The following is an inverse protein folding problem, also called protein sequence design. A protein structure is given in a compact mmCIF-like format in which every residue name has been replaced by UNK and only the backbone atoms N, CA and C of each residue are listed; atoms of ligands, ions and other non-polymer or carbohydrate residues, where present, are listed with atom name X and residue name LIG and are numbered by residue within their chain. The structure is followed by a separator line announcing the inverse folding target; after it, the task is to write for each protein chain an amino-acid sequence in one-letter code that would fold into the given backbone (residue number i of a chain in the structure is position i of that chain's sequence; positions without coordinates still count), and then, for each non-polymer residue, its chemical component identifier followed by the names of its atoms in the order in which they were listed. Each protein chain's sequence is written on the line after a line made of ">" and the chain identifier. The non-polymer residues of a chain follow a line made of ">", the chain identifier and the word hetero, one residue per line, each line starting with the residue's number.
data_IF_662618213732
#
_entry.id   IF_662618213732
#
_cell.length_a   1.000
_cell.length_b   1.000
_cell.length_c   1.000
_cell.angle_alpha   90.00
_cell.angle_beta   90.00
_cell.angle_gamma   90.00
#
_symmetry.space_group_name_H-M   'P 1'
#
loop_
_entity.id
_entity.type
_entity.pdbx_description
1 polymer ?
#
# COMPACT_ATOMS: atom_id res chain seq x y z
N UNK A 1 19.50 24.72 -22.22
CA UNK A 1 19.64 23.30 -22.03
C UNK A 1 19.99 22.93 -20.49
N UNK A 2 18.89 23.31 -19.51
CA UNK A 2 18.64 22.37 -18.15
C UNK A 2 19.18 21.40 -17.71
N UNK A 3 20.59 20.95 -17.06
CA UNK A 3 20.58 19.57 -16.93
C UNK A 3 19.62 19.35 -16.16
N UNK A 4 19.26 17.86 -16.01
CA UNK A 4 18.89 16.82 -15.33
C UNK A 4 19.92 16.95 -14.56
N UNK A 5 19.36 16.90 -12.85
CA UNK A 5 19.80 16.15 -11.71
C UNK A 5 18.80 14.97 -11.58
N UNK A 6 20.10 14.19 -11.27
CA UNK A 6 19.42 12.86 -10.60
C UNK A 6 18.52 13.49 -8.95
N UNK A 7 17.32 13.14 -8.34
CA UNK A 7 16.65 13.69 -7.33
C UNK A 7 16.30 12.32 -5.86
N UNK A 8 16.99 12.31 -5.16
CA UNK A 8 16.28 11.18 -3.96
C UNK A 8 15.12 11.80 -3.76
N UNK A 9 13.96 10.75 -3.46
CA UNK A 9 12.92 10.86 -3.39
C UNK A 9 12.73 10.16 -2.17
N UNK A 10 12.50 10.33 -0.77
CA UNK A 10 12.67 9.10 0.44
C UNK A 10 11.44 9.45 1.01
N UNK A 11 9.83 8.25 1.21
CA UNK A 11 9.01 8.40 1.52
C UNK A 11 8.81 7.55 2.22
N UNK A 12 8.27 8.46 3.69
CA UNK A 12 8.26 7.79 5.09
C UNK A 12 6.88 7.23 5.59
N UNK A 13 6.52 5.64 5.49
CA UNK A 13 5.34 5.52 6.08
C UNK A 13 5.02 4.11 7.12
N UNK A 14 3.91 3.86 7.59
CA UNK A 14 3.94 3.35 8.27
C UNK A 14 3.41 1.88 7.61
N UNK A 15 4.34 1.08 8.63
CA UNK A 15 3.52 -0.63 7.96
C UNK A 15 3.26 -1.92 8.62
N UNK A 16 2.82 -2.52 8.63
CA UNK A 16 2.35 -3.58 9.47
C UNK A 16 2.93 -5.00 9.18
N UNK A 17 3.93 -4.63 7.82
CA UNK A 17 4.61 -6.14 7.45
C UNK A 17 5.33 -6.56 8.33
N UNK A 18 5.06 -7.82 9.25
CA UNK A 18 5.48 -8.09 10.19
C UNK A 18 6.83 -8.98 9.26
N UNK A 19 8.09 -8.36 10.19
CA UNK A 19 9.35 -8.66 9.98
C UNK A 19 10.03 -9.10 10.57
N UNK A 20 9.47 -9.58 12.09
CA UNK A 20 10.22 -9.78 13.43
C UNK A 20 10.87 -11.43 13.69
N UNK A 21 11.06 -11.93 12.51
CA UNK A 21 12.35 -12.87 12.26
C UNK A 21 13.67 -12.54 12.09
N UNK A 22 13.54 -11.54 11.32
CA UNK A 22 14.34 -10.72 10.46
C UNK A 22 15.03 -9.59 11.01
N UNK A 23 14.88 -9.10 12.02
CA UNK A 23 15.30 -8.21 13.06
C UNK A 23 16.92 -8.22 13.19
N UNK A 24 17.61 -6.99 12.86
CA UNK A 24 18.86 -6.50 12.87
C UNK A 24 19.07 -5.52 13.48
N UNK A 25 20.27 -5.82 14.76
CA UNK A 25 20.86 -4.43 15.92
C UNK A 25 20.95 -3.45 15.30
N UNK A 26 21.41 -3.43 13.96
CA UNK A 26 22.34 -2.51 13.07
C UNK A 26 21.44 -0.85 12.73
N UNK A 27 20.36 -1.13 13.11
CA UNK A 27 19.87 -0.15 12.18
C UNK A 27 19.62 -0.28 10.64
N UNK A 28 19.79 -1.49 10.23
CA UNK A 28 19.70 -1.49 8.92
C UNK A 28 18.25 -2.35 8.45
N UNK A 29 17.80 -2.02 7.41
CA UNK A 29 16.59 -2.60 6.58
C UNK A 29 16.38 -4.61 7.07
N UNK A 30 15.07 -4.48 7.87
CA UNK A 30 15.10 -5.86 7.81
C UNK A 30 14.96 -6.55 6.51
N UNK A 31 14.12 -6.06 5.61
CA UNK A 31 13.87 -6.65 4.02
C UNK A 31 14.14 -4.94 3.29
N UNK A 32 14.56 -5.64 2.24
CA UNK A 32 15.13 -4.35 1.29
C UNK A 32 14.63 -5.11 0.06
N UNK A 33 13.32 -4.45 -1.10
CA UNK A 33 12.97 -5.17 -2.14
C UNK A 33 13.44 -3.77 -3.27
N UNK A 34 14.17 -4.49 -4.26
CA UNK A 34 14.08 -3.68 -5.31
C UNK A 34 13.50 -3.97 -6.29
N UNK A 35 12.31 -2.81 -6.48
CA UNK A 35 11.31 -2.77 -7.79
C UNK A 35 11.94 -2.30 -9.31
N UNK A 36 13.59 -2.15 -9.16
CA UNK A 36 13.95 -1.04 -10.33
C UNK A 36 13.42 -1.71 -11.32
N UNK A 37 13.57 -3.35 -11.72
CA UNK A 37 13.77 -3.97 -12.77
C UNK A 37 12.34 -3.87 -13.67
N UNK A 38 11.20 -3.41 -12.91
CA UNK A 38 9.64 -3.66 -13.67
C UNK A 38 9.60 -2.24 -14.19
N UNK A 39 10.39 -1.21 -13.67
CA UNK A 39 10.30 -0.36 -14.91
C UNK A 39 10.21 -0.47 -16.26
N UNK A 40 11.29 -1.14 -16.76
CA UNK A 40 11.87 -1.57 -18.27
C UNK A 40 9.99 -2.31 -18.87
N UNK A 41 9.79 -3.19 -17.61
CA UNK A 41 8.47 -4.06 -17.83
C UNK A 41 7.35 -3.42 -17.97
N UNK A 42 7.21 -2.39 -17.14
CA UNK A 42 6.19 -1.42 -16.89
C UNK A 42 5.60 -0.49 -18.17
N UNK A 43 7.30 -0.13 -18.49
CA UNK A 43 6.68 0.64 -19.67
C UNK A 43 6.43 -0.32 -20.80
N UNK A 44 7.28 -1.00 -21.03
CA UNK A 44 6.88 -1.87 -22.48
C UNK A 44 5.34 -2.72 -21.89
N UNK A 45 4.90 -2.79 -20.95
CA UNK A 45 3.72 -3.38 -20.82
C UNK A 45 2.65 -2.51 -20.97
N UNK A 46 2.90 -0.95 -21.28
CA UNK A 46 2.17 0.09 -21.45
C UNK A 46 1.44 0.57 -20.36
N UNK A 47 2.00 0.55 -18.86
CA UNK A 47 1.19 0.53 -17.48
C UNK A 47 0.88 1.97 -17.38
N UNK A 48 1.60 3.11 -18.07
CA UNK A 48 1.04 4.93 -18.14
C UNK A 48 -0.11 4.47 -19.10
N UNK A 49 -1.10 3.67 -19.78
CA UNK A 49 -2.06 3.90 -19.99
C UNK A 49 -3.60 3.70 -19.90
N UNK A 50 -3.43 2.85 -18.66
CA UNK A 50 -3.97 2.23 -17.59
C UNK A 50 -4.38 3.30 -16.70
N UNK A 51 -5.40 2.83 -15.85
CA UNK A 51 -6.85 3.57 -15.05
C UNK A 51 -5.66 2.40 -13.73
N UNK A 52 -5.25 3.96 -13.26
CA UNK A 52 -4.51 3.59 -11.87
C UNK A 52 -5.77 2.23 -10.74
N UNK A 53 -4.89 1.35 -10.40
CA UNK A 53 -5.74 0.17 -9.34
C UNK A 53 -6.91 1.05 -7.96
N UNK A 54 -5.78 2.00 -7.89
CA UNK A 54 -5.93 2.90 -6.47
C UNK A 54 -5.90 3.83 -6.50
N UNK A 55 -6.58 5.20 -6.51
CA UNK A 55 -6.58 6.53 -6.58
C UNK A 55 -6.14 7.09 -4.89
N UNK A 56 -5.01 7.43 -4.47
CA UNK A 56 -4.41 7.90 -3.51
C UNK A 56 -3.47 9.54 -4.06
N UNK A 57 -3.14 9.21 -5.11
CA UNK A 57 -2.55 10.28 -6.15
C UNK A 57 -3.36 10.29 -6.99
N UNK A 58 -3.65 11.21 -7.82
CA UNK A 58 -5.12 12.04 -8.98
C UNK A 58 -4.33 11.67 -10.22
N UNK A 59 -2.88 12.17 -10.45
CA UNK A 59 -2.15 12.87 -11.62
C UNK A 59 -2.32 12.07 -12.03
N UNK A 60 -2.66 12.05 -13.55
CA UNK A 60 -2.11 11.24 -14.79
C UNK A 60 -0.79 10.98 -14.88
N UNK A 61 -0.34 10.55 -15.23
CA UNK A 61 1.20 10.01 -15.78
C UNK A 61 1.05 9.85 -17.09
N UNK A 62 2.19 10.24 -18.15
CA UNK A 62 3.05 9.67 -19.23
C UNK A 62 3.64 8.35 -18.99
N UNK A 63 4.27 8.04 -20.16
CA UNK A 63 5.52 7.38 -20.51
C UNK A 63 6.45 7.89 -20.39
N UNK A 64 6.46 9.33 -20.46
CA UNK A 64 7.79 10.00 -20.50
C UNK A 64 8.47 10.28 -18.80
N UNK A 65 6.83 10.48 -17.80
CA UNK A 65 6.85 10.80 -16.35
C UNK A 65 7.49 9.46 -15.99
N UNK A 66 7.40 8.26 -16.04
CA UNK A 66 7.86 6.99 -16.20
C UNK A 66 9.37 6.76 -15.97
N UNK A 67 9.81 7.01 -17.64
CA UNK A 67 11.29 6.97 -17.84
C UNK A 67 11.88 8.01 -17.16
N UNK A 68 11.50 8.87 -16.06
CA UNK A 68 12.15 9.54 -15.37
C UNK A 68 12.87 9.03 -13.92
N UNK A 69 11.63 8.10 -13.78
CA UNK A 69 12.29 7.16 -12.57
C UNK A 69 13.51 5.99 -13.14
N UNK A 70 14.59 5.84 -12.15
CA UNK A 70 15.58 4.85 -12.50
C UNK A 70 16.00 3.85 -11.08
N UNK A 71 15.33 4.04 -10.30
CA UNK A 71 15.10 3.50 -9.28
C UNK A 71 14.22 3.60 -8.18
N UNK A 72 13.48 2.51 -7.99
CA UNK A 72 12.34 2.29 -6.56
C UNK A 72 12.65 0.85 -5.76
N UNK A 73 13.10 1.30 -4.53
CA UNK A 73 13.92 0.53 -3.46
C UNK A 73 12.52 0.57 -2.42
N UNK A 74 11.94 0.04 -1.28
CA UNK A 74 11.01 -0.31 -0.28
C UNK A 74 12.24 -0.85 0.69
N UNK A 75 12.52 -0.20 1.98
CA UNK A 75 13.34 -0.73 2.77
C UNK A 75 12.17 -0.82 4.14
N UNK A 76 12.09 -1.91 4.61
CA UNK A 76 11.24 -2.01 5.83
C UNK A 76 12.25 -2.13 7.22
N UNK A 77 11.47 -1.44 8.38
CA UNK A 77 12.50 -1.59 9.77
C UNK A 77 11.79 -1.92 10.28
N UNK A 78 11.62 -3.24 11.37
CA UNK A 78 10.93 -3.93 12.06
C UNK A 78 11.08 -2.94 13.72
N UNK A 79 10.41 -3.50 14.33
CA UNK A 79 10.58 -2.64 15.86
C UNK A 79 12.16 -3.48 16.05
N UNK A 80 12.88 -2.40 17.25
CA UNK A 80 13.86 -2.37 17.64
C UNK A 80 14.28 -3.91 18.85
N UNK A 81 12.57 -4.41 19.24
CA UNK A 81 13.00 -5.15 20.07
C UNK A 81 11.52 -6.21 20.17
N UNK A 82 11.58 -7.46 20.47
CA UNK A 82 9.90 -7.78 20.41
C UNK A 82 9.24 -6.88 21.80
N UNK A 83 9.87 -6.62 22.72
CA UNK A 83 9.54 -6.16 23.67
C UNK A 83 9.10 -4.47 23.94
N UNK A 84 9.63 -3.93 22.84
CA UNK A 84 10.02 -2.27 22.67
C UNK A 84 8.32 -2.09 21.79
N UNK A 85 7.69 -1.39 22.72
CA UNK A 85 7.22 -0.16 21.44
C UNK A 85 7.01 0.59 20.79
N UNK A 86 8.29 0.88 20.59
CA UNK A 86 8.95 1.92 19.76
C UNK A 86 10.13 1.09 18.86
N UNK A 87 10.20 2.04 18.22
CA UNK A 87 11.32 1.86 16.72
C UNK A 87 11.99 2.81 16.91
N UNK A 88 13.53 3.09 16.21
CA UNK A 88 14.82 4.14 16.21
C UNK A 88 14.31 5.03 15.43
N UNK A 89 13.18 5.51 15.26
CA UNK A 89 12.97 6.71 13.72
C UNK A 89 13.87 7.64 13.67
N UNK A 90 14.37 8.24 14.36
CA UNK A 90 15.66 9.23 14.50
C UNK A 90 16.48 8.38 13.41
N UNK A 91 16.85 7.23 14.09
CA UNK A 91 17.75 6.35 13.64
C UNK A 91 18.08 6.00 12.03
N UNK A 92 16.41 5.21 12.00
CA UNK A 92 16.29 5.31 10.31
C UNK A 92 16.41 6.44 9.68
N UNK A 93 15.37 7.66 10.17
CA UNK A 93 15.60 8.63 9.27
C UNK A 93 17.60 9.05 8.95
N UNK A 94 17.86 9.09 10.10
CA UNK A 94 19.39 9.66 9.89
C UNK A 94 19.82 8.84 9.14
N UNK A 95 19.97 7.85 8.49
CA UNK A 95 20.86 6.61 7.18
C UNK A 95 19.60 7.64 6.09
N UNK A 96 18.71 8.36 5.62
CA UNK A 96 18.63 8.65 4.20
C UNK A 96 18.47 9.97 4.68
N UNK A 97 18.51 11.13 5.40
CA UNK A 97 18.73 12.17 5.14
C UNK A 97 19.43 13.19 6.92
N UNK A 98 19.68 14.02 6.83
CA UNK A 98 20.23 14.98 8.16
C UNK A 98 18.85 15.59 8.86
N UNK A 99 18.93 14.84 10.14
CA UNK A 99 17.87 15.04 10.58
C UNK A 99 17.33 16.72 11.37
N UNK A 100 19.08 17.39 11.54
CA UNK A 100 18.97 18.31 12.19
C UNK A 100 18.31 19.44 10.77
N UNK A 101 18.48 18.78 9.93
CA UNK A 101 17.83 19.83 8.86
C UNK A 101 16.25 19.75 8.59
N UNK A 102 15.46 18.96 9.47
CA UNK A 102 14.28 18.96 9.91
C UNK A 102 13.91 19.49 10.89
N UNK A 103 12.63 20.53 10.49
CA UNK A 103 12.05 20.82 12.15
C UNK A 103 11.39 19.44 12.43
N UNK A 104 11.56 19.09 13.90
CA UNK A 104 11.40 17.94 14.77
C UNK A 104 9.52 18.20 15.11
N UNK A 105 9.11 19.20 14.78
CA UNK A 105 7.62 19.10 14.79
C UNK A 105 6.81 18.54 13.70
N UNK A 106 7.81 19.36 12.57
CA UNK A 106 7.11 18.28 10.85
C UNK A 106 7.02 16.93 11.02
N UNK A 107 7.97 16.00 11.45
CA UNK A 107 8.24 15.06 11.90
C UNK A 107 6.98 14.13 12.91
N UNK A 108 6.77 15.09 14.14
CA UNK A 108 6.06 14.49 15.32
C UNK A 108 4.29 14.92 14.63
N UNK A 109 4.30 15.94 13.56
CA UNK A 109 3.12 15.90 13.08
C UNK A 109 2.59 15.08 11.88
N UNK A 110 3.63 13.99 11.47
CA UNK A 110 3.56 12.59 10.46
C UNK A 110 2.81 11.64 11.35
N UNK A 111 3.16 11.94 13.26
CA UNK A 111 3.25 10.63 13.62
C UNK A 111 3.68 9.32 13.52
N UNK A 112 4.63 9.17 12.66
CA UNK A 112 6.01 8.36 12.36
C UNK A 112 5.96 8.17 13.92
N UNK A 113 6.81 9.18 14.73
CA UNK A 113 7.36 8.51 16.00
C UNK A 113 6.64 7.25 16.84
N UNK A 114 4.98 7.15 16.68
CA UNK A 114 4.55 6.55 17.21
C UNK A 114 3.97 5.34 16.50
N UNK A 115 4.21 4.77 15.78
CA UNK A 115 4.45 3.91 14.57
C UNK A 115 5.21 2.44 15.27
N UNK A 116 4.52 1.02 14.95
CA UNK A 116 5.30 0.09 15.61
C UNK A 116 5.99 -0.12 14.53
N UNK A 117 6.40 0.29 13.45
CA UNK A 117 7.36 -0.21 11.69
C UNK A 117 6.97 0.57 11.25
N UNK A 118 8.64 1.20 10.49
CA UNK A 118 8.96 1.78 9.07
C UNK A 118 8.65 1.51 7.75
N UNK A 119 8.27 1.84 6.71
CA UNK A 119 8.53 1.23 5.45
C UNK A 119 9.20 3.04 4.96
N UNK A 120 10.31 2.50 4.42
CA UNK A 120 11.15 3.75 3.35
C UNK A 120 11.11 3.04 1.90
N UNK A 121 10.61 3.82 1.30
CA UNK A 121 10.02 4.34 -0.07
C UNK A 121 11.20 5.01 -1.00
N UNK A 122 12.11 4.50 -1.38
CA UNK A 122 13.66 5.01 -2.01
C UNK A 122 13.50 5.26 -3.32
N UNK A 123 13.53 6.61 -3.87
CA UNK A 123 13.52 6.57 -5.44
C UNK A 123 14.09 7.48 -5.97
N UNK A 124 15.29 7.38 -6.71
CA UNK A 124 15.87 7.89 -7.80
C UNK A 124 15.17 8.35 -9.05
N UNK A 125 15.01 9.96 -9.01
CA UNK A 125 14.45 10.37 -10.61
C UNK A 125 15.25 11.48 -10.98
N UNK A 126 14.88 11.81 -12.62
CA UNK A 126 15.58 12.50 -13.03
C UNK A 126 14.14 13.96 -13.43
N UNK A 127 14.96 14.75 -12.64
CA UNK A 127 14.16 16.37 -12.77
C UNK A 127 14.70 17.57 -13.22
N UNK A 128 14.26 18.35 -14.28
CA UNK A 128 14.84 19.40 -15.03
C UNK A 128 14.05 20.92 -13.82
N UNK A 129 13.37 20.48 -12.90
CA UNK A 129 12.93 21.86 -11.89
C UNK A 129 13.68 21.41 -10.58
N UNK A 130 13.89 22.42 -9.61
CA UNK A 130 14.22 22.69 -8.64
C UNK A 130 12.92 22.91 -7.49
N UNK A 131 12.84 21.64 -7.06
CA UNK A 131 11.92 21.68 -6.05
C UNK A 131 12.15 22.99 -4.83
N UNK A 132 11.72 23.79 -4.47
CA UNK A 132 11.99 24.82 -3.34
C UNK A 132 10.65 24.78 -2.51
N UNK A 133 11.55 24.25 -1.40
CA UNK A 133 10.99 24.09 0.32
C UNK A 133 11.46 25.30 1.18
N UNK A 134 11.67 26.38 1.07
CA UNK A 134 12.08 26.81 2.26
C UNK A 134 10.70 28.20 2.49
N UNK A 135 10.26 27.77 3.00
CA UNK A 135 9.91 28.84 4.12
C UNK A 135 9.80 28.72 5.27
N UNK A 136 10.37 29.62 6.01
CA UNK A 136 11.28 29.63 7.31
C UNK A 136 9.86 29.45 8.04
N UNK A 137 9.92 29.10 9.48
CA UNK A 137 8.69 29.30 10.51
C UNK A 137 7.99 30.78 10.33
N UNK A 138 8.69 31.69 10.39
CA UNK A 138 8.79 33.24 10.10
C UNK A 138 8.07 33.48 8.39
N UNK A 139 8.39 32.65 7.57
CA UNK A 139 7.84 33.23 6.07
C UNK A 139 5.95 32.21 6.05
N UNK A 140 6.22 31.16 7.11
CA UNK A 140 4.65 30.42 6.72
C UNK A 140 3.87 31.40 7.89
N UNK A 141 3.97 32.58 8.33
CA UNK A 141 3.10 33.39 8.77
C UNK A 141 2.85 34.73 8.12
N UNK A 142 3.30 34.81 6.94
CA UNK A 142 3.46 35.76 6.23
C UNK A 142 2.60 35.18 5.02
N UNK A 143 1.12 35.61 4.76
CA UNK A 143 0.08 35.06 3.38
C UNK A 143 1.06 35.79 2.01
N UNK A 144 1.70 36.64 2.25
CA UNK A 144 1.71 37.59 0.60
C UNK A 144 3.35 36.46 0.04
N UNK A 145 4.28 36.11 0.80
CA UNK A 145 5.16 35.11 1.31
C UNK A 145 4.84 34.30 0.75
N UNK A 146 4.12 33.19 1.18
CA UNK A 146 3.40 31.74 1.04
C UNK A 146 2.84 31.96 -0.22
N UNK A 147 2.42 32.75 -0.76
CA UNK A 147 1.40 32.72 -1.94
C UNK A 147 2.68 33.31 -3.50
N UNK A 148 3.37 34.30 -3.17
CA UNK A 148 4.54 34.26 -4.11
C UNK A 148 5.49 33.27 -4.46
N UNK A 149 5.93 32.51 -3.10
CA UNK A 149 6.84 31.41 -3.28
C UNK A 149 6.36 30.34 -3.46
N UNK A 150 5.51 29.61 -2.92
CA UNK A 150 4.61 28.36 -3.38
C UNK A 150 3.78 28.23 -4.97
N UNK A 151 3.29 29.47 -4.77
CA UNK A 151 1.94 29.55 -6.01
C UNK A 151 3.12 30.50 -7.44
N UNK A 152 3.98 30.53 -7.13
CA UNK A 152 5.12 30.84 -8.52
C UNK A 152 5.22 29.36 -9.32
N UNK A 153 5.11 30.00 -10.89
CA UNK A 153 4.76 28.61 -12.30
C UNK A 153 5.87 27.94 -11.78
N UNK A 154 7.50 28.11 -11.23
CA UNK A 154 8.14 27.30 -11.07
C UNK A 154 7.65 26.22 -10.02
N UNK A 155 7.33 26.57 -9.00
CA UNK A 155 7.20 25.55 -8.21
C UNK A 155 5.72 24.84 -8.66
N UNK A 156 4.59 25.31 -9.49
CA UNK A 156 3.49 24.48 -9.49
C UNK A 156 4.50 23.54 -10.78
N UNK A 157 4.91 23.86 -11.74
CA UNK A 157 5.47 22.79 -12.66
C UNK A 157 5.92 21.51 -11.83
N UNK A 158 7.44 22.18 -10.78
CA UNK A 158 7.97 21.17 -10.13
C UNK A 158 7.19 20.39 -9.04
N UNK A 159 5.65 20.62 -8.64
CA UNK A 159 4.40 20.11 -7.94
C UNK A 159 3.90 19.39 -8.50
N UNK A 160 3.42 19.65 -9.79
CA UNK A 160 2.56 18.56 -10.68
C UNK A 160 3.59 17.50 -11.09
N UNK A 161 4.80 17.54 -11.74
CA UNK A 161 5.93 16.84 -11.57
C UNK A 161 6.06 15.98 -10.37
N UNK A 162 6.17 16.55 -9.16
CA UNK A 162 6.30 15.62 -8.17
C UNK A 162 5.10 14.49 -7.68
N UNK A 163 3.77 15.26 -8.01
CA UNK A 163 2.33 14.20 -7.98
C UNK A 163 2.18 13.21 -9.21
N UNK A 164 2.71 13.57 -9.90
CA UNK A 164 2.87 12.47 -11.02
C UNK A 164 4.31 11.69 -10.92
N UNK A 165 5.66 11.72 -10.18
CA UNK A 165 5.84 10.38 -9.68
C UNK A 165 5.77 10.03 -8.41
N UNK A 166 4.98 10.13 -7.82
CA UNK A 166 3.88 10.24 -6.63
C UNK A 166 2.86 9.00 -6.65
N UNK A 167 2.61 9.20 -8.20
CA UNK A 167 1.26 8.71 -9.11
C UNK A 167 2.09 7.29 -9.32
N UNK A 168 3.18 7.40 -9.77
CA UNK A 168 3.81 6.50 -10.30
C UNK A 168 4.30 5.66 -9.39
N UNK A 169 5.11 5.81 -7.89
CA UNK A 169 5.13 5.23 -6.71
C UNK A 169 4.46 4.44 -6.21
N UNK A 170 2.91 5.22 -6.12
CA UNK A 170 2.03 4.78 -6.09
C UNK A 170 1.55 3.42 -6.49
N UNK A 171 1.80 3.30 -7.81
CA UNK A 171 1.03 2.15 -8.98
C UNK A 171 2.35 1.01 -8.38
N UNK A 172 3.77 1.58 -8.43
CA UNK A 172 4.69 0.19 -7.93
C UNK A 172 4.34 0.07 -6.49
N UNK A 173 4.02 0.86 -5.41
CA UNK A 173 3.25 0.12 -3.98
C UNK A 173 1.71 -0.64 -4.00
N UNK A 174 1.41 -0.69 -4.87
CA UNK A 174 0.15 -1.12 -5.34
C UNK A 174 0.55 -3.18 -5.57
N UNK A 175 1.28 -2.94 -6.85
CA UNK A 175 1.96 -3.99 -7.66
C UNK A 175 2.69 -4.91 -6.57
N UNK A 176 3.45 -4.27 -5.55
CA UNK A 176 4.28 -5.06 -4.36
C UNK A 176 2.75 -5.48 -3.65
N UNK A 177 2.15 -4.81 -2.93
CA UNK A 177 1.13 -5.17 -2.08
C UNK A 177 0.40 -6.23 -2.46
N UNK A 178 -0.19 -6.13 -3.66
CA UNK A 178 -0.62 -7.18 -4.43
C UNK A 178 -0.21 -8.89 -4.13
N UNK A 179 1.39 -8.64 -4.67
CA UNK A 179 2.15 -9.69 -4.39
C UNK A 179 2.36 -10.42 -3.33
N UNK A 180 2.74 -9.03 -2.09
CA UNK A 180 2.68 -9.54 -1.08
C UNK A 180 1.61 -10.73 -0.19
N UNK A 181 0.56 -9.73 -0.34
CA UNK A 181 -0.56 -10.74 -0.33
C UNK A 181 -1.15 -12.14 -1.30
N UNK A 182 -0.54 -12.65 -2.66
CA UNK A 182 -0.09 -13.37 -2.95
C UNK A 182 0.61 -14.66 -2.53
N UNK A 183 1.66 -13.95 -1.99
CA UNK A 183 2.57 -15.02 -1.55
C UNK A 183 2.47 -15.23 -0.11
N UNK A 184 2.34 -14.41 0.89
CA UNK A 184 2.43 -14.97 2.18
C UNK A 184 0.59 -14.92 2.84
N UNK A 185 0.77 -16.13 3.32
CA UNK A 185 -0.97 -16.17 4.14
C UNK A 185 -0.81 -14.70 5.29
N UNK A 186 -2.47 -14.40 5.15
CA UNK A 186 -2.46 -13.65 6.38
C UNK A 186 -3.14 -13.94 7.05
N UNK A 187 -2.92 -13.96 8.29
CA UNK A 187 -3.11 -15.04 9.49
C UNK A 187 -3.82 -13.87 10.40
N UNK A 188 -4.90 -14.11 10.80
CA UNK A 188 -5.71 -13.74 11.87
C UNK A 188 -5.04 -13.34 13.38
N UNK A 189 -4.02 -12.73 13.20
CA UNK A 189 -3.44 -11.97 14.07
C UNK A 189 -4.00 -10.90 14.95
N UNK A 190 -4.75 -10.93 15.88
CA UNK A 190 -4.94 -9.92 16.62
C UNK A 190 -4.59 -8.44 16.56
N UNK A 191 -5.37 -7.71 15.99
CA UNK A 191 -4.99 -6.26 15.24
C UNK A 191 -4.40 -5.73 16.19
N UNK A 192 -3.63 -5.06 15.76
CA UNK A 192 -2.42 -4.29 16.68
C UNK A 192 -3.77 -3.12 17.21
N UNK A 193 -4.11 -3.11 17.91
CA UNK A 193 -4.29 -1.83 18.48
C UNK A 193 -4.28 -0.30 18.86
N UNK A 194 -3.30 -0.59 17.64
CA UNK A 194 -2.13 1.18 18.18
C UNK A 194 -2.01 1.27 16.47
N UNK A 195 -3.04 1.39 15.54
CA UNK A 195 -3.19 2.12 14.16
C UNK A 195 -3.87 3.06 14.11
N UNK A 196 -3.07 4.16 14.79
CA UNK A 196 -3.94 5.73 14.97
C UNK A 196 -4.44 5.90 13.47
N UNK A 197 -5.61 6.22 13.21
CA UNK A 197 -5.94 6.79 11.71
C UNK A 197 -5.77 7.79 11.10
N UNK A 198 -4.96 8.54 12.10
CA UNK A 198 -4.14 10.19 11.89
C UNK A 198 -2.52 9.56 11.37
N UNK A 199 -1.97 8.36 11.31
CA UNK A 199 -0.62 8.35 10.80
C UNK A 199 -0.45 8.63 9.56
N UNK A 200 -0.04 9.70 9.10
CA UNK A 200 0.01 10.11 7.73
C UNK A 200 1.56 9.54 7.22
N UNK A 201 2.36 9.81 7.55
CA UNK A 201 3.62 9.61 6.89
C UNK A 201 3.86 11.38 6.40
N UNK A 202 5.26 11.03 5.33
CA UNK A 202 6.06 12.25 5.18
C UNK A 202 7.05 11.92 3.68
N UNK A 203 7.15 12.55 3.12
CA UNK A 203 7.89 12.77 1.69
C UNK A 203 9.09 13.46 1.97
N UNK A 204 10.46 13.20 2.03
CA UNK A 204 11.42 13.99 1.69
C UNK A 204 12.04 14.12 -0.33
N UNK A 205 12.16 15.26 -0.35
CA UNK A 205 13.34 15.08 -1.91
C UNK A 205 14.78 16.15 -1.29
N UNK A 206 15.97 14.77 -1.68
CA UNK A 206 16.49 15.76 -2.22
C UNK A 206 17.28 15.93 -3.15
N UNK A 207 18.01 17.13 -3.09
CA UNK A 207 18.88 17.77 -4.28
C UNK A 207 19.86 19.03 -4.12
N UNK A 208 20.82 18.04 -3.81
CA UNK A 208 22.44 18.08 -3.18
C UNK A 208 22.03 18.90 -1.65
N UNK A 209 22.29 20.28 -1.56
CA UNK A 209 21.87 20.40 -0.54
C UNK A 209 20.93 21.20 -0.07
N UNK A 210 20.23 21.26 -0.52
CA UNK A 210 18.56 21.68 -0.64
C UNK A 210 17.53 20.25 -0.50
N UNK A 211 16.71 20.53 0.28
CA UNK A 211 15.75 19.85 0.83
C UNK A 211 14.52 20.19 0.45
N UNK A 212 12.71 19.45 0.50
CA UNK A 212 11.69 19.48 0.50
C UNK A 212 11.49 18.51 1.45
N UNK A 213 10.03 19.07 1.55
CA UNK A 213 9.29 18.45 2.99
C UNK A 213 7.87 18.42 2.71
N UNK A 214 7.02 17.48 2.81
CA UNK A 214 5.59 17.38 2.72
C UNK A 214 5.21 15.82 3.65
N UNK A 215 4.37 16.61 4.83
CA UNK A 215 3.47 15.57 5.14
C UNK A 215 2.46 15.19 4.65
N UNK A 216 2.57 13.74 4.09
CA UNK A 216 1.37 13.02 2.78
C UNK A 216 1.02 11.75 3.99
N UNK A 217 -1.19 11.92 3.65
CA UNK A 217 -1.01 10.85 4.14
C UNK A 217 -0.84 9.46 3.42
N UNK A 218 -0.49 8.48 3.74
CA UNK A 218 -0.25 7.82 3.07
C UNK A 218 -0.68 6.24 4.34
N UNK A 219 -1.74 5.25 3.36
CA UNK A 219 -1.35 4.04 4.03
C UNK A 219 -1.67 2.97 3.42
N UNK A 220 -0.55 2.29 2.49
CA UNK A 220 -0.58 1.59 1.64
C UNK A 220 -0.09 0.01 2.35
N UNK A 221 1.14 0.69 3.73
CA UNK A 221 0.99 -0.64 4.16
C UNK A 221 0.36 -0.71 5.29
N UNK A 222 -0.80 -0.49 5.43
CA UNK A 222 -1.01 -0.48 6.98
C UNK A 222 -1.96 -1.88 7.19
N UNK A 223 -1.48 -3.12 6.27
CA UNK A 223 -2.53 -4.50 6.68
C UNK A 223 -1.44 -4.99 6.88
N UNK A 224 -1.85 -6.08 8.08
CA UNK A 224 -0.63 -7.06 8.59
C UNK A 224 -0.56 -8.01 7.28
N UNK A 225 0.67 -7.93 7.52
CA UNK A 225 1.22 -9.48 6.12
C UNK A 225 2.18 -10.23 7.09
N UNK A 226 2.04 -11.05 7.26
CA UNK A 226 3.15 -11.98 7.67
C UNK A 226 4.49 -12.35 6.67
N UNK A 227 5.31 -11.21 6.89
CA UNK A 227 6.42 -11.95 5.72
C UNK A 227 7.49 -12.29 6.00
N UNK A 228 7.59 -13.77 5.48
CA UNK A 228 8.72 -14.74 6.05
C UNK A 228 9.54 -14.94 4.55
N UNK A 229 11.07 -14.78 4.61
CA UNK A 229 11.83 -14.29 3.45
C UNK A 229 11.82 -15.89 2.67
N UNK A 230 11.12 -15.67 1.74
CA UNK A 230 10.85 -16.71 0.90
C UNK A 230 11.04 -16.57 -0.73
N UNK A 231 11.63 -17.30 -1.13
CA UNK A 231 12.07 -17.18 -2.85
C UNK A 231 10.56 -16.20 -3.91
N UNK A 232 9.56 -16.89 -3.17
CA UNK A 232 8.68 -17.34 -4.21
C UNK A 232 7.78 -15.64 -4.94
N UNK A 233 8.55 -14.34 -3.75
CA UNK A 233 7.54 -13.43 -3.87
C UNK A 233 8.30 -12.94 -5.22
N UNK A 234 9.48 -12.79 -5.46
CA UNK A 234 10.01 -12.37 -6.68
C UNK A 234 9.48 -13.29 -8.28
N UNK A 235 9.16 -14.39 -8.03
CA UNK A 235 8.94 -15.23 -9.62
C UNK A 235 7.35 -14.45 -9.53
N UNK A 236 6.50 -14.74 -7.73
CA UNK A 236 5.38 -14.26 -8.40
C UNK A 236 5.22 -12.47 -9.08
N UNK A 237 5.98 -11.76 -8.54
CA UNK A 237 5.96 -9.99 -9.11
C UNK A 237 6.53 -10.59 -10.60
N UNK A 238 7.12 -11.39 -11.24
CA UNK A 238 7.90 -11.35 -12.55
C UNK A 238 6.48 -12.05 -13.08
N UNK A 239 6.05 -13.37 -12.77
CA UNK A 239 4.55 -13.33 -13.61
C UNK A 239 3.40 -12.60 -13.71
N UNK A 240 3.07 -11.60 -12.49
CA UNK A 240 2.10 -10.54 -12.60
C UNK A 240 2.09 -8.98 -13.41
N UNK A 241 3.23 -8.98 -13.74
CA UNK A 241 4.57 -7.50 -14.24
C UNK A 241 3.35 -7.97 -15.83
N UNK A 242 3.08 -9.10 -16.06
CA UNK A 242 3.01 -9.55 -17.25
C UNK A 242 1.74 -9.19 -18.23
N UNK A 243 0.74 -9.28 -17.02
CA UNK A 243 -0.51 -8.53 -17.46
C UNK A 243 -0.72 -7.43 -16.07
N UNK A 244 -0.17 -6.39 -15.12
CA UNK A 244 -0.08 -5.77 -14.68
C UNK A 244 -1.03 -4.34 -15.24
N UNK A 245 -0.49 -4.13 -16.59
CA UNK A 245 -0.97 -3.01 -17.60
C UNK A 245 -2.58 -3.35 -18.11
N UNK A 246 -3.38 -4.90 -17.91
CA UNK A 246 -4.69 -5.39 -18.30
C UNK A 246 -5.89 -4.57 -17.36
N UNK A 247 -5.74 -3.98 -16.82
CA UNK A 247 -6.46 -2.89 -15.68
C UNK A 247 -7.56 -4.09 -15.49
N UNK A 248 -7.26 -5.79 -14.72
CA UNK A 248 -8.24 -6.34 -14.18
C UNK A 248 -8.90 -6.01 -13.10
N UNK A 249 -10.08 -6.17 -13.48
CA UNK A 249 -11.12 -5.59 -12.30
C UNK A 249 -10.83 -6.73 -10.87
N UNK A 250 -11.02 -7.69 -10.62
CA UNK A 250 -10.50 -8.06 -9.50
C UNK A 250 -9.48 -7.56 -8.65
N UNK A 251 -8.20 -7.33 -9.75
CA UNK A 251 -7.34 -6.75 -8.61
C UNK A 251 -7.79 -5.69 -8.18
N UNK A 252 -8.36 -4.77 -9.02
CA UNK A 252 -8.69 -3.19 -8.30
C UNK A 252 -9.41 -3.27 -6.99
N UNK A 253 -10.85 -4.48 -7.45
CA UNK A 253 -11.57 -4.62 -6.16
C UNK A 253 -10.54 -5.28 -4.75
N UNK A 254 -9.53 -6.49 -5.10
CA UNK A 254 -9.12 -6.90 -4.09
C UNK A 254 -8.39 -6.04 -3.77
N UNK A 255 -7.56 -4.91 -3.69
CA UNK A 255 -6.25 -4.12 -2.96
C UNK A 255 -7.62 -3.29 -2.98
N UNK A 256 -8.73 -2.79 -2.98
CA UNK A 256 -9.25 -1.42 -2.44
C UNK A 256 -10.48 -1.98 -1.11
N UNK A 257 -10.44 -3.80 -1.15
CA UNK A 257 -10.81 -4.25 -0.10
C UNK A 257 -9.95 -4.49 1.33
N UNK A 258 -9.09 -4.44 0.90
CA UNK A 258 -7.27 -4.39 1.53
C UNK A 258 -7.16 -3.01 1.43
N UNK A 259 -7.72 -2.14 1.95
CA UNK A 259 -7.61 -0.42 2.54
C UNK A 259 -7.98 0.03 3.42
N UNK A 260 -7.01 0.53 4.85
CA UNK A 260 -7.11 0.91 6.01
C UNK A 260 -6.29 -0.32 6.97
N UNK A 261 -6.47 0.24 8.13
CA UNK A 261 -5.80 -0.85 8.84
C UNK A 261 -6.64 -1.30 9.74
N UNK A 262 -7.83 -1.22 9.74
CA UNK A 262 -9.09 -1.94 10.37
C UNK A 262 -10.25 -2.17 9.69
N UNK A 263 -10.51 -3.49 9.46
CA UNK A 263 -11.73 -4.19 8.70
C UNK A 263 -12.84 -3.95 9.06
N UNK A 264 -13.88 -3.15 8.20
CA UNK A 264 -14.99 -2.64 8.43
C UNK A 264 -15.99 -4.09 6.89
N UNK A 265 -17.26 -3.46 7.48
CA UNK A 265 -18.17 -4.16 6.66
C UNK A 265 -18.49 -3.84 4.54
N UNK A 266 -17.56 -2.27 4.60
CA UNK A 266 -17.39 -2.31 3.49
C UNK A 266 -16.58 -2.98 2.76
N UNK A 267 -15.54 -3.22 3.63
CA UNK A 267 -13.71 -4.10 3.24
C UNK A 267 -14.76 -5.45 2.94
N UNK A 268 -15.55 -5.97 3.80
CA UNK A 268 -15.84 -7.38 3.47
C UNK A 268 -16.75 -7.15 2.24
N UNK A 269 -17.20 -6.23 2.19
CA UNK A 269 -17.91 -6.53 1.08
C UNK A 269 -17.28 -6.23 -0.74
N UNK A 270 -16.21 -5.15 -0.38
CA UNK A 270 -15.45 -5.07 -1.42
C UNK A 270 -14.84 -6.56 -1.72
N UNK A 271 -14.61 -7.36 -0.96
CA UNK A 271 -13.55 -9.11 -0.83
C UNK A 271 -14.81 -9.60 -1.49
N UNK A 272 -16.00 -9.49 -1.32
CA UNK A 272 -17.19 -10.33 -1.90
C UNK A 272 -16.99 -9.91 -3.56
N UNK A 273 -17.12 -8.52 -4.03
CA UNK A 273 -17.09 -8.33 -4.79
C UNK A 273 -16.01 -8.77 -5.91
N UNK A 274 -14.77 -8.38 -5.17
CA UNK A 274 -13.93 -9.35 -6.13
C UNK A 274 -14.12 -10.53 -6.12
N UNK A 275 -14.83 -11.38 -5.57
CA UNK A 275 -14.72 -13.14 -5.67
C UNK A 275 -16.13 -13.07 -6.91
N UNK A 276 -17.20 -12.25 -6.98
CA UNK A 276 -17.78 -11.94 -7.67
C UNK A 276 -17.45 -11.77 -9.18
N UNK A 277 -16.27 -10.75 -9.46
CA UNK A 277 -15.91 -10.28 -10.59
C UNK A 277 -14.54 -11.25 -11.43
N UNK A 278 -14.85 -12.68 -10.87
CA UNK A 278 -13.73 -13.82 -11.59
C UNK A 278 -14.88 -14.43 -12.39
N UNK A 279 -15.88 -13.86 -12.50
CA UNK A 279 -17.54 -14.56 -13.04
C UNK A 279 -18.27 -13.21 -13.59
N UNK A 280 -18.91 -14.07 -14.80
CA UNK A 280 -19.03 -13.21 -15.84
C UNK A 280 -20.50 -12.19 -15.26
N UNK A 281 -21.17 -11.41 -15.91
CA UNK A 281 -22.60 -10.81 -15.27
C UNK A 281 -23.84 -11.95 -15.19
N UNK A 282 -24.82 -11.82 -14.19
CA UNK A 282 -26.03 -12.86 -14.29
C UNK A 282 -25.79 -13.89 -13.66
N UNK A 283 -24.52 -14.52 -13.26
CA UNK A 283 -23.90 -16.01 -12.92
C UNK A 283 -24.58 -16.23 -11.48
N UNK A 284 -25.63 -16.99 -10.88
CA UNK A 284 -26.15 -17.62 -9.92
C UNK A 284 -25.03 -17.65 -8.92
N UNK A 285 -24.96 -16.72 -7.82
CA UNK A 285 -24.16 -17.30 -6.44
C UNK A 285 -24.23 -18.53 -6.27
N UNK A 286 -25.22 -19.43 -6.29
CA UNK A 286 -25.35 -21.34 -6.00
C UNK A 286 -24.33 -21.73 -7.08
N UNK A 287 -23.95 -21.44 -8.16
CA UNK A 287 -22.47 -21.85 -9.27
C UNK A 287 -21.80 -21.28 -9.35
N UNK A 288 -21.40 -19.82 -8.75
CA UNK A 288 -19.99 -19.39 -8.02
C UNK A 288 -19.76 -20.15 -7.35
N UNK A 289 -19.91 -20.37 -6.18
CA UNK A 289 -20.00 -21.48 -4.86
C UNK A 289 -19.47 -22.66 -5.00
N UNK A 290 -20.04 -23.24 -6.04
CA UNK A 290 -20.00 -24.97 -6.76
C UNK A 290 -18.97 -24.84 -7.46
N UNK A 291 -18.86 -23.85 -8.89
CA UNK A 291 -17.65 -24.03 -9.61
C UNK A 291 -16.25 -23.38 -9.08
N UNK A 292 -15.98 -23.24 -8.20
CA UNK A 292 -14.56 -21.82 -6.99
C UNK A 292 -14.68 -23.47 -6.43
N UNK A 293 -15.76 -23.92 -5.36
CA UNK A 293 -14.79 -24.92 -4.38
C UNK A 293 -14.29 -25.84 -5.55
N UNK A 294 -14.91 -26.33 -6.64
CA UNK A 294 -14.59 -27.49 -7.52
C UNK A 294 -12.78 -27.24 -8.52
N UNK A 295 -12.73 -26.14 -8.96
CA UNK A 295 -11.63 -25.14 -9.40
C UNK A 295 -11.02 -25.18 -8.33
N UNK A 296 -10.37 -24.88 -7.50
CA UNK A 296 -9.39 -24.25 -6.42
C UNK A 296 -9.11 -25.34 -5.18
N UNK A 297 -10.43 -26.62 -5.27
CA UNK A 297 -10.05 -27.40 -3.52
C UNK A 297 -9.36 -28.46 -4.04
N UNK A 298 -8.72 -29.03 -3.26
CA UNK A 298 -7.41 -30.22 -3.39
C UNK A 298 -8.20 -31.69 -3.32
N UNK A 299 -9.06 -31.62 -2.84
CA UNK A 299 -9.81 -32.96 -2.11
C UNK A 299 -11.61 -32.52 -2.00
N UNK A 300 -12.53 -32.87 -1.73
CA UNK A 300 -13.51 -32.97 -1.42
C UNK A 300 -14.08 -32.67 -0.15
N UNK A 301 -13.02 -32.73 0.61
CA UNK A 301 -13.35 -31.80 2.12
C UNK A 301 -13.02 -30.15 1.93
N UNK A 302 -11.73 -30.21 1.33
CA UNK A 302 -11.44 -28.92 1.34
C UNK A 302 -12.64 -28.05 0.39
N UNK A 303 -13.13 -28.92 -0.56
CA UNK A 303 -14.36 -28.07 -1.39
C UNK A 303 -15.21 -28.19 -0.60
N UNK A 304 -15.46 -28.99 0.83
CA UNK A 304 -16.86 -28.44 1.06
C UNK A 304 -16.26 -27.47 1.99
N UNK A 305 -15.29 -27.14 2.59
CA UNK A 305 -15.07 -26.04 3.62
C UNK A 305 -14.83 -24.89 2.86
N UNK A 306 -14.08 -24.56 1.39
CA UNK A 306 -14.25 -23.97 1.14
C UNK A 306 -15.62 -23.02 0.34
N UNK A 307 -16.78 -24.18 0.00
CA UNK A 307 -18.03 -24.24 -0.28
C UNK A 307 -18.88 -23.25 0.84
N UNK A 308 -18.71 -23.81 2.46
CA UNK A 308 -18.87 -23.57 3.54
C UNK A 308 -18.59 -21.92 3.56
N UNK A 309 -17.53 -21.67 3.41
CA UNK A 309 -16.99 -19.68 3.75
C UNK A 309 -17.74 -19.15 2.59
N UNK A 310 -18.24 -19.70 1.69
CA UNK A 310 -18.65 -19.04 0.60
C UNK A 310 -20.11 -18.18 0.81
N UNK A 311 -20.94 -20.07 1.00
CA UNK A 311 -22.47 -19.88 1.70
C UNK A 311 -22.35 -18.82 2.83
N UNK A 312 -21.74 -18.80 3.88
CA UNK A 312 -21.70 -18.05 4.94
C UNK A 312 -21.32 -16.72 4.69
N UNK A 313 -20.52 -16.26 3.55
CA UNK A 313 -19.86 -15.14 3.06
C UNK A 313 -21.23 -14.40 2.52
N UNK A 314 -21.86 -15.28 1.54
CA UNK A 314 -22.93 -14.67 0.71
C UNK A 314 -24.51 -14.44 1.68
N UNK A 315 -24.07 -15.22 2.78
CA UNK A 315 -26.04 -15.03 3.84
C UNK A 315 -25.26 -13.64 4.73
N UNK A 316 -23.95 -13.68 5.10
CA UNK A 316 -23.65 -12.55 5.89
C UNK A 316 -23.85 -11.32 5.14
N UNK A 317 -23.69 -11.48 3.86
CA UNK A 317 -23.88 -9.64 3.10
C UNK A 317 -25.14 -9.36 2.38
N UNK A 318 -26.24 -10.95 2.66
CA UNK A 318 -27.80 -10.36 2.19
C UNK A 318 -28.23 -9.52 3.54
N UNK A 319 -27.40 -10.52 4.78
CA UNK A 319 -28.32 -9.98 6.11
C UNK A 319 -27.79 -8.48 6.10
N UNK A 320 -27.01 -8.45 5.80
CA UNK A 320 -26.58 -6.46 5.71
C UNK A 320 -27.18 -5.56 4.57
N UNK A 321 -26.98 -6.13 3.55
CA UNK A 321 -27.89 -5.82 1.89
C UNK A 321 -29.50 -4.93 2.48
N UNK A 322 -29.94 -6.57 2.72
CA UNK A 322 -31.45 -6.44 3.41
C UNK A 322 -31.95 -5.66 4.25
N UNK A 323 -30.76 -4.60 5.48
CA UNK A 323 -31.25 -3.93 6.68
C UNK A 323 -31.50 -4.60 7.63
N UNK A 324 -30.54 -6.03 7.93
CA UNK A 324 -30.34 -6.64 9.00
C UNK A 324 -29.75 -5.70 9.63
N UNK A 325 -30.22 -5.88 11.51
CA UNK A 325 -29.01 -4.57 12.65
C UNK A 325 -27.29 -4.82 11.82
N UNK A 326 -27.05 -3.61 11.64
CA UNK A 326 -25.85 -3.27 11.15
C UNK A 326 -24.85 -3.21 12.35
N UNK A 327 -24.04 -4.22 12.26
CA UNK A 327 -22.85 -3.77 13.84
C UNK A 327 -22.30 -2.54 13.12
N UNK A 328 -22.34 -1.67 13.39
CA UNK A 328 -21.91 0.31 13.00
C UNK A 328 -20.54 -0.47 14.24
N UNK A 329 -19.47 -0.76 13.91
CA UNK A 329 -18.16 -1.18 14.30
C UNK A 329 -17.73 -0.25 15.06
N UNK A 330 -18.26 0.67 15.50
CA UNK A 330 -18.33 1.84 16.63
C UNK A 330 -19.22 1.71 17.78
N UNK A 331 -20.31 1.15 17.16
CA UNK A 331 -21.41 0.76 18.15
C UNK A 331 -20.68 -0.73 19.04
N UNK A 332 -21.32 -0.64 20.07
CA UNK A 332 -21.62 -1.35 21.36
C UNK A 332 -21.71 -2.88 21.16
N UNK A 333 -21.40 -3.34 19.45
CA UNK A 333 -21.61 -4.59 18.85
C UNK A 333 -21.44 -5.97 20.32
N UNK A 334 -21.77 -6.95 20.35
CA UNK A 334 -21.42 -8.04 20.68
C UNK A 334 -19.81 -8.30 19.83
N UNK A 335 -19.26 -8.81 20.87
CA UNK A 335 -17.59 -8.94 20.02
C UNK A 335 -17.27 -10.30 19.57
N UNK A 336 -18.47 -11.19 19.85
CA UNK A 336 -18.73 -12.37 18.79
C UNK A 336 -19.09 -12.11 17.19
N UNK A 337 -19.80 -11.25 16.51
CA UNK A 337 -20.02 -10.90 15.21
C UNK A 337 -18.73 -10.02 14.82
N UNK A 338 -18.10 -9.23 15.53
CA UNK A 338 -17.13 -8.29 14.84
C UNK A 338 -15.62 -9.71 14.69
N UNK A 339 -15.63 -10.28 15.33
CA UNK A 339 -14.84 -11.78 15.31
C UNK A 339 -14.98 -13.05 14.31
N UNK A 340 -16.21 -13.17 14.11
CA UNK A 340 -16.94 -13.62 13.37
C UNK A 340 -16.54 -13.38 11.51
N UNK A 341 -17.34 -12.02 11.65
CA UNK A 341 -17.06 -11.04 10.33
C UNK A 341 -15.36 -11.54 10.00
N UNK A 342 -14.58 -11.16 10.56
CA UNK A 342 -12.75 -11.25 11.05
C UNK A 342 -12.29 -12.30 10.04
N UNK A 343 -13.00 -13.54 11.10
CA UNK A 343 -12.85 -14.91 10.09
C UNK A 343 -13.55 -15.12 8.96
N UNK A 344 -14.16 -14.92 8.67
CA UNK A 344 -14.99 -14.88 7.35
C UNK A 344 -14.17 -14.34 6.25
N UNK A 345 -14.12 -12.69 6.62
CA UNK A 345 -13.33 -11.92 5.69
C UNK A 345 -11.83 -12.71 4.94
N UNK A 346 -11.22 -12.82 6.37
CA UNK A 346 -9.76 -13.59 6.27
C UNK A 346 -10.10 -15.03 5.26
N UNK A 347 -10.80 -15.81 5.51
CA UNK A 347 -11.15 -16.92 5.23
C UNK A 347 -11.33 -16.83 3.41
N UNK A 348 -12.75 -16.27 2.98
CA UNK A 348 -12.81 -15.65 1.91
C UNK A 348 -11.50 -14.82 1.01
N UNK A 349 -10.87 -14.27 1.92
CA UNK A 349 -9.45 -13.36 1.60
C UNK A 349 -8.50 -14.36 0.49
N UNK A 350 -8.20 -15.42 1.27
CA UNK A 350 -7.62 -16.93 0.89
C UNK A 350 -8.15 -17.28 -0.14
N UNK A 351 -9.37 -17.95 -0.24
CA UNK A 351 -10.07 -18.42 -1.57
C UNK A 351 -9.77 -17.37 -2.91
N UNK A 352 -10.04 -16.02 -2.63
CA UNK A 352 -9.56 -15.01 -3.42
C UNK A 352 -8.33 -15.53 -4.20
N UNK A 353 -7.31 -15.38 -3.07
CA UNK A 353 -5.79 -15.70 -3.44
C UNK A 353 -5.88 -17.14 -4.41
N UNK A 354 -6.18 -17.80 -3.79
CA UNK A 354 -6.14 -19.46 -4.27
C UNK A 354 -6.79 -19.51 -5.85
N UNK A 355 -8.03 -18.53 -6.41
CA UNK A 355 -8.60 -18.21 -7.73
C UNK A 355 -7.48 -17.48 -8.30
N UNK A 356 -6.74 -16.34 -8.03
CA UNK A 356 -5.83 -15.76 -8.44
C UNK A 356 -4.74 -16.60 -9.25
N UNK A 357 -4.02 -17.89 -7.94
CA UNK A 357 -3.02 -18.69 -8.02
C UNK A 357 -3.58 -19.82 -9.31
N UNK A 358 -4.68 -19.96 -9.00
CA UNK A 358 -5.51 -20.61 -10.22
C UNK A 358 -5.04 -19.79 -12.05
N UNK A 359 -5.65 -19.03 -11.85
CA UNK A 359 -5.45 -18.43 -12.93
C UNK A 359 -4.15 -18.05 -14.17
N UNK A 360 -2.47 -17.75 -12.69
CA UNK A 360 -1.32 -17.68 -13.15
C UNK A 360 -0.79 -18.78 -13.46
N UNK A 361 -1.34 -19.70 -13.06
CA UNK A 361 -0.58 -20.95 -13.77
C UNK A 361 -1.57 -21.39 -15.05
#
# INVERSE_FOLDING_TARGET
>A
MKRNNIKDLFWFTHTNIDTRKLYKKDNSPCVSIDLTKYIDVFVKNEVWLKTPYRMQYLNSFSKADLLKIKEIKIDFYGKASPYSNAHEYENIISRYHDLLSIETWKIASSGIQDVQQIAVINVKFESSHDLIDELSREDEKDIDIIFSKKLSNKNILANDELEKIKSIISEFMQFLIFNLHLTFPSINYSFANTDNEFYTGFTIVRNNENHYFETDKINYLGHYIYYEQVNNLNEMMDVSSLFWSKGIPSIHFFLNALKGSHMSIENFSKMIFTFESFFPEKVGSDFMKLSTSLLIGNNVADMRAIRKVLNDSFKFRNKFVHGGSIPNLRDNINNKDKTTLWELFYELKNIVIRIFWFFFK
#
